data_IF_728785871231
#
_entry.id   IF_728785871231
#
_cell.length_a   1.000
_cell.length_b   1.000
_cell.length_c   1.000
_cell.angle_alpha   90.00
_cell.angle_beta   90.00
_cell.angle_gamma   90.00
#
_symmetry.space_group_name_H-M   'P 1'
#
loop_
_entity.id
_entity.type
_entity.pdbx_description
1 polymer ?
#
# COMPACT_ATOMS: atom_id res chain seq x y z
N UNK A 1 -49.20 1.63 33.67
CA UNK A 1 -47.68 2.97 33.52
C UNK A 1 -46.71 2.13 33.59
N UNK A 2 -45.70 1.88 32.66
CA UNK A 2 -44.38 1.12 33.07
C UNK A 2 -43.53 1.83 31.76
N UNK A 3 -42.76 2.49 32.34
CA UNK A 3 -41.57 3.02 32.05
C UNK A 3 -40.40 2.18 31.67
N UNK A 4 -39.86 1.91 30.51
CA UNK A 4 -38.59 0.97 30.39
C UNK A 4 -37.62 1.86 29.87
N UNK A 5 -36.79 1.93 31.07
CA UNK A 5 -35.70 2.99 30.34
C UNK A 5 -34.14 2.25 29.97
N UNK A 6 -34.78 1.85 28.11
CA UNK A 6 -33.54 1.57 27.56
C UNK A 6 -31.90 1.67 28.27
N UNK A 7 -31.03 1.53 28.47
CA UNK A 7 -29.77 1.64 28.75
C UNK A 7 -29.21 1.59 27.71
N UNK A 8 -28.27 2.49 27.12
CA UNK A 8 -28.08 2.31 25.96
C UNK A 8 -26.62 1.74 27.27
N UNK A 9 -25.94 0.95 26.69
CA UNK A 9 -24.81 0.40 27.35
C UNK A 9 -23.68 0.45 26.21
N UNK A 10 -22.55 1.62 26.02
CA UNK A 10 -20.86 1.06 26.24
C UNK A 10 -20.41 0.65 24.66
N UNK A 11 -20.13 0.78 23.66
CA UNK A 11 -18.90 0.39 23.35
C UNK A 11 -17.55 1.43 22.75
N UNK A 12 -16.69 1.71 24.39
CA UNK A 12 -15.58 2.78 24.26
C UNK A 12 -14.39 1.63 23.48
N UNK A 13 -14.23 1.67 22.22
CA UNK A 13 -12.96 0.97 21.52
C UNK A 13 -11.92 1.52 21.77
N UNK A 14 -11.54 0.33 22.59
CA UNK A 14 -9.82 -0.19 23.15
C UNK A 14 -8.80 0.11 22.21
N UNK A 15 -8.36 0.94 21.42
CA UNK A 15 -7.70 0.93 20.11
C UNK A 15 -6.46 0.14 21.02
N UNK A 16 -5.67 -0.94 20.17
CA UNK A 16 -4.51 -1.34 20.86
C UNK A 16 -3.15 -0.28 19.96
N UNK A 17 -2.76 0.12 20.79
CA UNK A 17 -1.37 0.67 20.70
C UNK A 17 -0.36 -0.15 20.13
N UNK A 18 0.04 -0.42 18.58
CA UNK A 18 0.65 -1.36 17.96
C UNK A 18 1.99 -0.52 18.40
N UNK A 19 2.86 -0.99 17.82
CA UNK A 19 4.61 -0.41 18.42
C UNK A 19 4.54 0.32 16.94
N UNK A 20 4.88 1.40 16.80
CA UNK A 20 4.51 2.05 15.63
C UNK A 20 6.39 2.29 15.24
N UNK A 21 6.65 1.80 14.01
CA UNK A 21 7.89 1.97 13.21
C UNK A 21 7.98 2.96 13.07
N UNK A 22 9.40 3.95 13.29
CA UNK A 22 9.40 5.26 13.21
C UNK A 22 9.73 5.24 11.81
N UNK A 23 8.43 6.51 11.26
CA UNK A 23 8.23 7.00 9.88
C UNK A 23 9.24 8.06 9.77
N UNK A 24 9.87 7.32 8.45
CA UNK A 24 10.51 8.63 8.25
C UNK A 24 10.12 9.54 6.57
N UNK A 25 10.33 10.38 6.29
CA UNK A 25 10.09 10.81 5.19
C UNK A 25 11.18 10.76 4.18
N UNK A 26 12.44 10.66 4.26
CA UNK A 26 13.89 10.43 3.61
C UNK A 26 14.77 9.41 3.80
N UNK A 27 14.24 8.10 3.21
CA UNK A 27 15.25 7.24 3.47
C UNK A 27 17.12 7.72 2.63
N UNK A 28 17.92 7.18 2.50
CA UNK A 28 19.20 7.44 1.82
C UNK A 28 18.68 7.36 0.73
N UNK A 29 19.01 7.90 -0.42
CA UNK A 29 19.01 7.34 -1.52
C UNK A 29 17.86 8.64 -2.27
N UNK A 30 16.70 8.81 -1.42
CA UNK A 30 15.39 9.37 -1.73
C UNK A 30 15.21 10.68 -1.66
N UNK A 31 14.78 10.88 -2.95
CA UNK A 31 14.76 12.62 -3.93
C UNK A 31 14.29 13.68 -2.44
N UNK A 32 15.63 14.53 -2.20
CA UNK A 32 14.99 15.43 -1.03
C UNK A 32 13.74 16.59 -1.15
N UNK A 33 12.81 16.42 -0.02
CA UNK A 33 11.46 17.55 0.33
C UNK A 33 11.85 18.71 -0.53
N UNK A 34 10.75 19.15 -1.55
CA UNK A 34 10.48 19.27 -2.70
C UNK A 34 11.35 19.43 -3.95
N UNK A 35 12.06 18.66 -4.39
CA UNK A 35 13.04 18.35 -5.27
C UNK A 35 12.12 17.61 -6.34
N UNK A 36 11.53 16.78 -6.45
CA UNK A 36 10.76 15.74 -6.96
C UNK A 36 9.15 15.83 -7.02
N UNK A 37 8.35 15.92 -5.65
CA UNK A 37 7.34 16.05 -5.83
C UNK A 37 6.87 14.98 -4.60
N UNK A 38 8.44 14.03 -4.35
CA UNK A 38 8.60 12.57 -3.44
C UNK A 38 8.76 12.38 -2.33
N UNK A 39 9.33 13.83 -1.95
CA UNK A 39 10.08 13.79 -0.93
C UNK A 39 9.42 14.04 0.61
N UNK A 40 7.76 14.10 0.71
CA UNK A 40 6.92 14.31 1.45
C UNK A 40 6.55 12.93 1.68
N UNK A 41 6.98 11.84 0.60
CA UNK A 41 6.52 10.45 0.94
C UNK A 41 6.85 10.01 2.65
N UNK A 42 5.90 9.35 3.10
CA UNK A 42 6.03 8.97 4.41
C UNK A 42 6.79 7.22 4.25
N UNK A 43 7.65 6.80 5.37
CA UNK A 43 7.89 5.25 4.76
C UNK A 43 8.19 4.69 6.19
N UNK A 44 7.66 3.87 6.05
CA UNK A 44 7.61 2.78 6.93
C UNK A 44 8.93 2.23 6.66
N UNK A 45 10.14 2.13 7.66
CA UNK A 45 11.25 1.92 7.76
C UNK A 45 11.92 1.35 8.33
N UNK A 46 12.19 0.17 8.22
CA UNK A 46 12.66 -1.19 9.24
C UNK A 46 14.57 -1.43 9.22
N UNK A 47 15.32 -1.04 9.98
CA UNK A 47 16.66 -1.09 10.01
C UNK A 47 16.96 -2.84 10.14
N UNK A 48 17.96 -2.53 9.67
CA UNK A 48 19.12 -4.16 9.93
C UNK A 48 20.10 -3.33 10.00
N UNK A 49 20.69 -4.95 10.57
CA UNK A 49 22.21 -4.87 11.44
C UNK A 49 23.31 -4.17 9.97
N UNK A 50 24.50 -3.78 10.12
CA UNK A 50 25.59 -3.53 9.30
C UNK A 50 25.23 -2.07 8.51
N UNK A 51 24.04 -1.69 8.99
CA UNK A 51 23.53 0.17 8.55
C UNK A 51 22.67 -0.33 7.12
N UNK A 52 22.01 -1.12 7.31
CA UNK A 52 21.51 -2.21 5.97
C UNK A 52 19.84 -1.43 6.34
N UNK A 53 19.11 -1.25 5.62
CA UNK A 53 17.17 -0.78 5.99
C UNK A 53 16.54 -1.41 4.68
N UNK A 54 15.20 -1.40 4.51
CA UNK A 54 14.31 -1.45 3.79
C UNK A 54 13.19 -0.27 4.28
N UNK A 55 12.98 0.23 3.14
CA UNK A 55 11.60 1.26 3.52
C UNK A 55 10.61 1.28 2.15
N UNK A 56 9.47 1.32 2.71
CA UNK A 56 7.91 1.21 1.79
C UNK A 56 6.88 2.46 2.36
N UNK A 57 6.43 2.94 0.57
CA UNK A 57 5.56 4.30 1.19
C UNK A 57 4.44 4.00 0.19
N UNK A 58 3.38 4.75 -0.12
CA UNK A 58 2.93 5.39 -0.95
C UNK A 58 2.37 6.95 -1.18
N UNK A 59 1.74 6.93 -2.25
CA UNK A 59 1.58 8.30 -2.11
C UNK A 59 0.64 8.54 -3.59
N UNK A 60 0.15 9.80 -3.67
CA UNK A 60 -0.45 9.83 -5.05
C UNK A 60 0.13 10.31 -5.57
N UNK A 61 0.03 9.37 -6.80
CA UNK A 61 0.74 9.85 -8.04
C UNK A 61 0.66 11.22 -8.65
N UNK A 62 1.87 11.81 -8.80
CA UNK A 62 1.86 13.26 -9.15
C UNK A 62 1.17 14.63 -8.18
N UNK A 63 0.05 14.10 -7.40
CA UNK A 63 -0.75 14.71 -6.48
C UNK A 63 -0.58 15.21 -5.58
N UNK A 64 1.09 15.25 -4.92
CA UNK A 64 1.53 15.00 -3.73
C UNK A 64 1.28 14.40 -2.71
N UNK A 65 1.78 14.57 -1.57
CA UNK A 65 1.55 13.69 -0.34
C UNK A 65 0.72 13.97 0.62
N UNK A 66 -0.73 14.54 0.00
CA UNK A 66 -1.79 14.81 0.54
C UNK A 66 -2.93 14.17 0.50
N UNK A 67 -2.33 12.48 0.30
CA UNK A 67 -3.45 11.90 0.36
C UNK A 67 -3.36 11.13 1.60
N UNK A 68 -4.28 10.75 2.23
CA UNK A 68 -4.22 9.95 3.65
C UNK A 68 -3.56 8.86 3.63
N UNK A 69 -2.18 8.88 3.93
CA UNK A 69 -1.78 7.98 4.40
C UNK A 69 -1.28 7.87 5.73
N UNK A 70 -1.54 6.91 6.60
CA UNK A 70 -1.52 6.68 8.14
C UNK A 70 -0.34 6.58 8.43
N UNK A 71 0.53 6.05 7.43
CA UNK A 71 1.94 6.60 7.80
C UNK A 71 2.77 5.47 8.33
N UNK A 72 2.08 4.99 8.51
CA UNK A 72 2.71 3.28 9.11
C UNK A 72 2.36 2.35 8.26
N UNK A 73 1.21 1.97 7.67
CA UNK A 73 1.04 0.57 7.16
C UNK A 73 -0.15 0.80 6.37
N UNK A 74 -1.05 1.98 6.37
CA UNK A 74 -2.06 1.66 5.13
C UNK A 74 -2.25 2.77 4.50
N UNK A 75 -2.52 2.85 3.05
CA UNK A 75 -2.54 4.12 2.03
C UNK A 75 -3.63 4.13 1.52
N UNK A 76 -4.83 4.83 1.91
CA UNK A 76 -6.18 4.96 1.10
C UNK A 76 -6.11 5.85 -0.30
N UNK A 77 -5.97 5.45 -1.19
CA UNK A 77 -5.76 5.02 -2.73
C UNK A 77 -6.87 5.83 -3.05
N UNK A 78 -7.09 6.78 -3.88
CA UNK A 78 -8.09 7.19 -4.67
C UNK A 78 -7.49 6.50 -5.80
N UNK A 79 -9.04 6.26 -6.30
CA UNK A 79 -9.48 4.82 -7.39
C UNK A 79 -9.45 5.55 -8.92
N UNK A 80 -8.97 5.08 -10.44
CA UNK A 80 -9.19 5.38 -11.19
C UNK A 80 -7.24 5.72 -11.95
N UNK A 81 -7.19 6.43 -12.77
CA UNK A 81 -6.35 6.52 -14.02
C UNK A 81 -5.61 7.96 -13.91
N UNK A 82 -4.85 8.57 -13.62
CA UNK A 82 -4.45 9.80 -13.27
C UNK A 82 -4.66 10.47 -15.04
N UNK A 83 -5.24 11.35 -14.82
CA UNK A 83 -5.82 12.57 -15.78
C UNK A 83 -4.49 13.02 -16.19
N UNK A 84 -3.63 13.55 -16.31
CA UNK A 84 -2.26 14.49 -16.56
C UNK A 84 -1.64 13.34 -17.88
N UNK A 85 -1.52 12.00 -17.61
CA UNK A 85 -0.78 11.01 -18.79
C UNK A 85 -1.66 10.33 -18.78
N UNK A 86 -3.08 10.43 -19.48
CA UNK A 86 -4.24 9.20 -20.22
C UNK A 86 -3.81 8.05 -21.17
N UNK A 87 -2.65 8.23 -21.72
CA UNK A 87 -1.57 7.17 -22.69
C UNK A 87 -1.04 6.56 -22.22
N UNK A 88 -0.02 6.25 -20.39
CA UNK A 88 -0.05 5.80 -20.21
C UNK A 88 -0.49 4.66 -18.87
N UNK A 89 -2.32 4.62 -18.74
CA UNK A 89 -3.29 3.97 -18.04
C UNK A 89 -2.59 4.16 -16.72
N UNK A 90 -1.88 5.04 -15.94
CA UNK A 90 -0.98 5.04 -14.86
C UNK A 90 -2.19 5.01 -13.72
N UNK A 91 -2.78 4.69 -12.37
CA UNK A 91 -2.74 4.65 -11.11
C UNK A 91 -2.97 6.24 -10.46
N UNK A 92 -4.19 6.73 -10.41
CA UNK A 92 -3.84 7.71 -9.34
C UNK A 92 -2.97 7.66 -8.11
N UNK A 93 -2.31 6.66 -7.99
CA UNK A 93 -1.16 6.19 -6.71
C UNK A 93 -0.10 5.66 -7.24
N UNK A 94 1.22 5.71 -6.50
CA UNK A 94 2.16 5.29 -6.58
C UNK A 94 3.01 4.12 -5.30
N UNK A 95 3.31 3.02 -5.48
CA UNK A 95 4.14 2.96 -4.30
C UNK A 95 5.44 3.40 -3.81
N UNK A 96 6.26 3.40 -3.59
CA UNK A 96 7.56 3.59 -3.13
C UNK A 96 8.15 3.26 -2.33
N UNK A 97 9.64 2.44 -2.94
CA UNK A 97 10.24 2.01 -2.02
C UNK A 97 12.31 2.50 -2.24
N UNK A 98 12.71 1.97 -0.62
CA UNK A 98 14.03 2.45 -0.80
C UNK A 98 15.03 1.14 0.26
N UNK A 99 15.96 0.77 -0.45
CA UNK A 99 16.49 0.04 0.65
C UNK A 99 18.17 -0.14 0.34
N UNK A 100 19.04 0.00 1.23
CA UNK A 100 20.34 -0.33 0.72
C UNK A 100 20.87 -1.74 2.50
N UNK A 101 21.56 -2.99 1.35
CA UNK A 101 22.16 -3.98 1.95
C UNK A 101 23.16 -3.74 2.92
N UNK A 102 23.93 -2.40 3.02
CA UNK A 102 24.67 -2.42 4.31
C UNK A 102 26.36 -2.76 3.61
N UNK A 103 26.84 -3.24 4.42
CA UNK A 103 27.94 -4.06 4.51
C UNK A 103 27.52 -5.70 3.99
N UNK A 104 26.29 -6.13 4.27
CA UNK A 104 25.50 -7.49 3.82
C UNK A 104 26.07 -7.53 2.34
N UNK A 105 27.09 -8.49 1.75
CA UNK A 105 27.44 -8.94 0.50
C UNK A 105 26.34 -10.23 -0.20
N UNK A 106 25.79 -11.12 0.67
CA UNK A 106 25.44 -11.61 0.91
C UNK A 106 23.96 -11.12 0.68
N UNK A 107 23.63 -9.98 1.04
CA UNK A 107 21.89 -9.84 0.93
C UNK A 107 21.03 -9.79 -0.03
N UNK A 108 20.08 -10.77 0.06
CA UNK A 108 19.06 -9.85 -1.24
C UNK A 108 18.13 -9.57 -0.53
N UNK A 109 17.26 -8.74 -1.75
CA UNK A 109 16.17 -7.58 -1.23
C UNK A 109 14.77 -7.79 -2.38
N UNK A 110 14.01 -8.52 -1.60
CA UNK A 110 12.90 -8.87 -2.73
C UNK A 110 11.40 -8.24 -2.41
N UNK A 111 11.23 -7.48 -3.65
CA UNK A 111 9.90 -7.37 -3.22
C UNK A 111 8.91 -7.85 -3.01
N UNK A 112 7.61 -8.44 -3.10
CA UNK A 112 6.58 -8.93 -3.10
C UNK A 112 5.21 -7.86 -2.73
N UNK A 113 4.11 -9.15 -3.24
CA UNK A 113 3.08 -8.63 -3.52
C UNK A 113 1.60 -9.80 -2.17
N UNK A 114 0.61 -9.42 -1.79
CA UNK A 114 0.26 -10.29 -1.41
C UNK A 114 -0.94 -10.48 -2.54
N UNK A 115 -0.95 -11.18 -3.27
CA UNK A 115 -2.01 -11.86 -4.63
C UNK A 115 -3.87 -12.45 -4.17
N UNK A 116 -3.62 -12.53 -3.02
CA UNK A 116 -5.21 -13.13 -2.44
C UNK A 116 -5.21 -12.50 -1.02
N UNK A 117 -5.76 -11.03 -0.95
CA UNK A 117 -6.04 -10.38 0.03
C UNK A 117 -7.41 -11.35 1.05
N UNK A 118 -8.28 -11.97 0.29
CA UNK A 118 -8.93 -12.95 0.88
C UNK A 118 -9.34 -14.33 1.63
N UNK A 119 -7.86 -14.71 1.12
CA UNK A 119 -6.87 -15.95 1.69
C UNK A 119 -5.83 -15.56 2.66
N UNK A 120 -5.34 -16.40 3.48
CA UNK A 120 -4.73 -16.03 4.18
C UNK A 120 -3.31 -15.32 3.78
N UNK A 121 -2.60 -13.71 3.91
CA UNK A 121 -1.72 -13.57 3.79
C UNK A 121 -0.76 -14.27 2.70
N UNK A 122 -0.93 -14.14 1.42
CA UNK A 122 -0.32 -14.92 0.53
C UNK A 122 0.98 -14.20 -0.54
N UNK A 123 1.84 -13.29 -0.01
CA UNK A 123 2.92 -13.05 -0.47
C UNK A 123 3.70 -13.78 -1.79
N UNK A 124 3.58 -13.21 -2.93
CA UNK A 124 4.48 -14.14 -4.09
C UNK A 124 5.54 -12.97 -4.24
N UNK A 125 7.03 -13.33 -4.22
CA UNK A 125 7.67 -12.10 -5.35
C UNK A 125 7.96 -12.01 -6.04
N UNK A 126 7.70 -10.56 -6.37
CA UNK A 126 7.94 -9.90 -7.96
C UNK A 126 9.40 -9.83 -8.44
N UNK A 127 10.22 -9.03 -7.53
CA UNK A 127 11.50 -8.96 -8.22
C UNK A 127 12.40 -9.50 -6.91
N UNK A 128 13.98 -9.75 -7.41
CA UNK A 128 14.95 -9.73 -6.60
C UNK A 128 15.33 -8.49 -6.83
N UNK A 129 15.29 -7.13 -6.19
CA UNK A 129 15.91 -6.02 -6.96
C UNK A 129 17.25 -6.11 -6.90
N UNK A 130 17.89 -6.50 -6.05
CA UNK A 130 19.52 -6.61 -6.09
C UNK A 130 19.97 -7.47 -7.15
N UNK A 131 19.52 -8.06 -7.73
CA UNK A 131 19.60 -9.14 -8.73
C UNK A 131 18.93 -8.39 -10.14
N UNK A 132 17.83 -7.60 -10.09
CA UNK A 132 17.17 -7.31 -10.88
C UNK A 132 18.08 -6.79 -12.70
N UNK A 133 17.53 -7.20 -13.50
CA UNK A 133 18.39 -6.90 -14.87
C UNK A 133 17.55 -6.12 -16.14
N UNK A 134 18.54 -4.95 -16.35
CA UNK A 134 17.69 -4.11 -17.49
C UNK A 134 17.53 -4.95 -18.78
N UNK A 135 16.28 -5.58 -19.54
CA UNK A 135 16.38 -6.24 -20.31
C UNK A 135 16.85 -6.05 -21.52
N UNK A 136 16.97 -5.06 -21.85
CA UNK A 136 18.25 -4.35 -22.95
C UNK A 136 19.72 -4.53 -22.62
N UNK A 137 20.21 -4.00 -21.68
CA UNK A 137 21.57 -3.94 -21.65
C UNK A 137 22.39 -5.01 -20.66
N UNK A 138 21.05 -5.42 -19.94
CA UNK A 138 21.58 -7.16 -18.92
C UNK A 138 22.33 -6.49 -17.60
N UNK A 139 22.84 -5.14 -17.44
CA UNK A 139 23.10 -4.62 -16.26
C UNK A 139 22.18 -4.45 -15.26
N UNK A 140 22.45 -4.82 -13.93
CA UNK A 140 22.40 -4.94 -12.71
C UNK A 140 21.49 -3.21 -12.63
N UNK A 141 20.22 -3.62 -12.34
CA UNK A 141 19.47 -1.87 -11.75
C UNK A 141 19.61 -0.89 -10.47
N UNK A 142 19.81 -1.91 -9.50
CA UNK A 142 19.64 -1.41 -8.35
C UNK A 142 20.97 -1.97 -7.36
N UNK A 143 21.02 -3.25 -7.47
CA UNK A 143 22.54 -3.57 -6.92
C UNK A 143 22.11 -3.73 -5.75
N UNK A 144 23.19 -2.80 -4.66
CA UNK A 144 23.32 -2.93 -2.93
C UNK A 144 22.53 -2.33 -2.67
N UNK A 145 21.87 -0.97 -3.55
CA UNK A 145 21.08 -0.10 -2.63
C UNK A 145 20.27 0.48 -3.95
N UNK A 146 18.91 0.58 -3.67
CA UNK A 146 17.74 1.55 -4.78
C UNK A 146 16.60 2.36 -4.25
N UNK A 147 16.58 3.20 -4.68
CA UNK A 147 15.23 3.92 -4.39
C UNK A 147 14.10 3.93 -5.47
N UNK A 148 13.01 3.78 -5.63
CA UNK A 148 12.34 4.09 -6.65
C UNK A 148 10.77 3.85 -6.41
N UNK A 149 10.16 4.73 -7.50
CA UNK A 149 8.52 4.92 -7.24
C UNK A 149 7.54 4.45 -8.53
N UNK A 150 6.83 3.28 -8.36
CA UNK A 150 6.55 2.40 -9.13
C UNK A 150 4.94 2.69 -9.39
N UNK A 151 4.22 2.95 -10.48
CA UNK A 151 2.96 2.74 -10.49
C UNK A 151 2.35 1.35 -10.47
N UNK A 152 1.41 0.99 -10.17
CA UNK A 152 0.86 -0.13 -10.22
C UNK A 152 0.23 -0.74 -11.49
N UNK A 153 -0.32 0.27 -12.89
CA UNK A 153 -0.64 -0.47 -14.08
C UNK A 153 0.90 0.01 -15.14
N UNK A 154 1.95 -0.11 -14.28
CA UNK A 154 3.32 -0.21 -15.46
C UNK A 154 2.70 -1.43 -15.60
N UNK A 155 3.22 -1.81 -17.22
CA UNK A 155 3.17 -3.21 -17.95
C UNK A 155 4.04 -4.44 -17.32
N UNK A 156 5.11 -3.81 -16.90
CA UNK A 156 6.60 -5.10 -16.23
C UNK A 156 5.35 -5.44 -15.22
N UNK A 157 4.77 -5.10 -14.73
CA UNK A 157 4.26 -5.58 -13.13
C UNK A 157 3.01 -6.32 -13.24
N UNK A 158 2.49 -6.02 -14.21
CA UNK A 158 1.03 -7.00 -14.50
C UNK A 158 1.75 -8.14 -15.11
N UNK A 159 2.72 -8.44 -16.20
CA UNK A 159 3.42 -9.37 -16.65
C UNK A 159 4.08 -9.91 -15.67
N UNK A 160 4.42 -9.58 -14.72
CA UNK A 160 5.72 -10.36 -13.67
C UNK A 160 4.57 -10.49 -12.34
N UNK A 161 3.25 -10.06 -12.30
CA UNK A 161 2.59 -10.37 -11.48
C UNK A 161 1.34 -11.91 -11.54
N UNK A 162 1.07 -11.76 -12.95
CA UNK A 162 -0.02 -12.67 -13.26
C UNK A 162 -1.42 -12.16 -12.93
N UNK A 163 -1.39 -11.15 -12.59
CA UNK A 163 -2.47 -10.58 -11.96
C UNK A 163 -3.01 -8.93 -12.39
N UNK A 164 -3.81 -8.69 -12.70
CA UNK A 164 -4.24 -7.65 -13.49
C UNK A 164 -4.79 -6.55 -12.71
N UNK A 165 -4.06 -5.81 -11.63
CA UNK A 165 -4.55 -4.83 -10.97
C UNK A 165 -5.38 -3.70 -11.60
N UNK A 166 -6.66 -3.74 -10.84
CA UNK A 166 -7.68 -3.16 -11.54
C UNK A 166 -7.95 -1.63 -10.44
N UNK A 167 -7.50 -0.66 -11.66
CA UNK A 167 -7.25 1.10 -10.71
C UNK A 167 -9.09 1.19 -10.44
N UNK A 168 -9.66 1.28 -10.96
CA UNK A 168 -11.09 1.42 -10.96
C UNK A 168 -11.68 0.25 -9.66
N UNK A 169 -11.18 -0.89 -9.54
CA UNK A 169 -12.02 -1.73 -8.68
C UNK A 169 -11.62 -1.51 -7.13
N UNK A 170 -12.33 -1.93 -6.38
CA UNK A 170 -12.12 -1.59 -4.92
C UNK A 170 -11.18 -2.84 -4.41
N UNK A 171 -10.06 -2.43 -3.98
CA UNK A 171 -9.24 -4.13 -3.51
C UNK A 171 -7.96 -3.54 -1.91
N UNK A 172 -7.88 -4.08 -1.93
CA UNK A 172 -6.76 -4.32 -0.83
C UNK A 172 -5.55 -4.85 -1.42
N UNK A 173 -4.36 -4.43 -1.02
CA UNK A 173 -3.31 -5.46 -2.04
C UNK A 173 -1.98 -4.49 -1.12
N UNK A 174 -1.68 -5.48 -0.04
CA UNK A 174 -0.28 -5.50 0.26
C UNK A 174 0.78 -5.36 -0.29
N UNK A 175 2.01 -5.23 0.12
CA UNK A 175 3.47 -4.73 -0.63
C UNK A 175 4.25 -4.91 0.57
N UNK A 176 4.95 -5.75 0.12
CA UNK A 176 6.07 -6.10 0.95
C UNK A 176 7.87 -6.36 0.33
N UNK A 177 8.76 -5.26 1.40
CA UNK A 177 9.98 -5.55 0.81
C UNK A 177 10.72 -5.76 2.05
N UNK A 178 11.10 -7.13 1.90
CA UNK A 178 11.74 -7.99 2.78
C UNK A 178 13.93 -8.03 2.56
N UNK A 179 14.12 -8.15 3.51
CA UNK A 179 15.52 -8.22 3.21
C UNK A 179 16.41 -9.54 3.88
N UNK A 180 16.79 -10.64 3.06
CA UNK A 180 16.97 -11.68 3.62
C UNK A 180 18.57 -11.92 3.18
N UNK A 181 19.35 -12.35 4.21
CA UNK A 181 20.59 -12.95 4.41
C UNK A 181 20.50 -14.40 4.12
N UNK A 182 21.53 -14.85 3.34
CA UNK A 182 21.97 -16.04 3.17
C UNK A 182 22.22 -16.50 1.71
N UNK A 183 22.69 -17.52 1.38
CA UNK A 183 22.50 -17.93 -0.33
C UNK A 183 20.95 -19.28 -0.66
N UNK A 184 20.34 -19.40 0.68
CA UNK A 184 19.57 -20.01 0.62
C UNK A 184 17.80 -19.00 0.13
N UNK A 185 17.60 -18.60 -0.88
CA UNK A 185 16.53 -17.58 -1.14
C UNK A 185 14.92 -18.17 -1.21
N UNK A 186 14.61 -19.30 -0.68
CA UNK A 186 13.74 -20.15 -0.69
C UNK A 186 12.32 -19.00 -0.32
N UNK A 187 11.61 -18.67 -1.16
CA UNK A 187 10.33 -17.51 -0.41
C UNK A 187 9.84 -18.35 1.29
N UNK A 188 9.53 -19.39 1.42
CA UNK A 188 9.30 -19.87 2.92
C UNK A 188 10.30 -19.56 4.00
N UNK A 189 11.39 -19.49 2.96
CA UNK A 189 12.17 -19.07 4.82
C UNK A 189 13.17 -18.03 5.16
N UNK A 190 12.13 -16.55 3.99
CA UNK A 190 12.29 -15.01 4.59
C UNK A 190 11.89 -14.86 6.05
N UNK A 191 12.51 -15.00 6.90
CA UNK A 191 12.35 -14.67 8.17
C UNK A 191 13.92 -13.41 7.81
N UNK A 192 13.41 -12.19 7.81
CA UNK A 192 14.50 -10.85 7.29
C UNK A 192 13.64 -9.99 7.78
N UNK A 193 14.52 -8.63 8.00
CA UNK A 193 13.09 -7.59 8.06
C UNK A 193 12.58 -7.19 7.07
N UNK A 194 11.63 -6.68 7.08
CA UNK A 194 10.32 -6.67 6.27
C UNK A 194 9.54 -5.33 6.41
N UNK A 195 9.76 -4.05 5.35
CA UNK A 195 8.90 -3.19 5.66
C UNK A 195 7.61 -3.37 4.58
N UNK A 196 6.18 -3.18 5.08
CA UNK A 196 5.05 -3.86 4.93
C UNK A 196 4.28 -2.36 4.86
N UNK A 197 3.41 -1.87 3.33
CA UNK A 197 2.44 -1.36 2.94
C UNK A 197 0.84 -2.04 2.64
N UNK A 198 -0.34 -1.74 2.93
CA UNK A 198 -1.24 -1.79 2.34
C UNK A 198 -2.08 -0.91 1.73
N UNK A 199 -2.14 -0.97 0.10
CA UNK A 199 -2.90 0.03 -0.49
C UNK A 199 -4.62 -0.19 -0.11
N UNK A 200 -5.55 0.67 0.15
CA UNK A 200 -6.45 0.21 0.00
C UNK A 200 -7.36 1.43 -1.03
N UNK A 201 -7.99 0.25 -1.44
CA UNK A 201 -8.63 1.34 -2.57
C UNK A 201 -9.66 1.18 -2.56
N UNK A 202 -10.67 2.37 -1.70
CA UNK A 202 -12.13 2.21 -1.39
C UNK A 202 -13.14 1.62 -2.60
N UNK A 203 -14.31 1.44 -2.11
CA UNK A 203 -15.17 0.96 -3.38
C UNK A 203 -15.37 2.45 -3.59
N UNK A 204 -16.31 2.83 -5.08
CA UNK A 204 -16.41 3.82 -5.60
C UNK A 204 -17.35 4.31 -4.72
N UNK A 205 -17.29 5.66 -4.74
CA UNK A 205 -19.04 6.75 -3.47
C UNK A 205 -20.12 6.32 -3.91
N UNK A 206 -20.34 5.99 -5.45
CA UNK A 206 -21.72 5.43 -6.10
C UNK A 206 -22.37 4.53 -5.05
N UNK A 207 -21.78 3.39 -4.60
CA UNK A 207 -21.89 2.45 -3.48
C UNK A 207 -22.45 2.94 -1.89
N UNK A 208 -22.15 3.79 -1.50
CA UNK A 208 -22.61 4.73 -0.47
C UNK A 208 -23.82 5.42 -0.53
N UNK A 209 -23.52 5.92 -1.92
CA UNK A 209 -24.58 7.23 -2.14
C UNK A 209 -26.14 6.29 -2.17
N UNK A 210 -25.94 4.77 -3.15
CA UNK A 210 -26.95 3.58 -3.63
C UNK A 210 -27.77 3.44 -1.85
N UNK A 211 -26.38 3.36 -1.03
CA UNK A 211 -26.72 2.96 0.61
C UNK A 211 -27.57 3.95 1.06
N UNK A 212 -27.22 5.47 0.87
CA UNK A 212 -27.91 6.69 1.39
C UNK A 212 -29.35 6.48 0.38
N UNK A 213 -29.49 6.50 -0.70
CA UNK A 213 -30.59 6.47 -1.51
C UNK A 213 -31.51 5.42 -0.72
N UNK A 214 -31.48 4.09 -0.25
CA UNK A 214 -31.72 2.89 -0.32
C UNK A 214 -32.48 3.08 1.32
N UNK A 215 -32.13 3.32 2.41
CA UNK A 215 -32.29 4.30 3.69
C UNK A 215 -33.25 5.54 3.47
N UNK A 216 -33.01 6.23 2.51
CA UNK A 216 -33.96 7.56 2.38
C UNK A 216 -35.41 7.09 2.08
N UNK A 217 -35.33 5.95 1.03
CA UNK A 217 -36.79 5.67 0.28
C UNK A 217 -37.12 4.71 1.57
N UNK A 218 -37.05 3.74 2.33
CA UNK A 218 -37.36 3.34 3.43
C UNK A 218 -37.81 4.43 4.97
N UNK A 219 -37.11 5.19 4.90
CA UNK A 219 -37.91 6.35 6.06
C UNK A 219 -38.80 6.94 4.99
N UNK A 220 -38.91 6.97 4.39
CA UNK A 220 -39.77 8.05 3.47
C UNK A 220 -41.17 7.12 3.12
N UNK A 221 -40.93 5.56 3.28
CA UNK A 221 -42.07 4.58 3.06
C UNK A 221 -42.69 4.58 4.32
N UNK A 222 -41.81 4.88 5.63
CA UNK A 222 -42.55 5.11 6.69
C UNK A 222 -43.11 5.99 7.14
N UNK A 223 -42.50 7.21 7.16
CA UNK A 223 -43.60 8.67 6.88
C UNK A 223 -45.04 8.32 6.14
N UNK A 224 -45.09 7.30 5.23
CA UNK A 224 -46.70 7.67 4.71
C UNK A 224 -47.12 6.25 5.18
N UNK A 225 -47.24 5.42 5.96
CA UNK A 225 -47.65 4.17 6.73
C UNK A 225 -47.92 5.04 7.92
N UNK A 226 -47.44 6.15 8.84
CA UNK A 226 -48.29 7.12 9.75
C UNK A 226 -48.97 7.20 9.81
N UNK A 227 -49.40 7.75 7.99
CA UNK A 227 -50.39 9.28 8.08
C UNK A 227 -51.39 8.17 7.81
N UNK A 228 -51.46 7.28 7.77
CA UNK A 228 -53.41 6.42 7.59
C UNK A 228 -53.38 5.60 8.86
N UNK A 229 -52.98 5.85 9.87
CA UNK A 229 -53.68 5.43 11.59
C UNK A 229 -54.17 7.00 11.87
#
# INVERSE_FOLDING_TARGET
MFTKKILAAALFALAPFAAQAALTTSPPGWPPAGSSGLGAVQFNQVNYNNGGFVAMGAHGYKNGPTLPNNGVDTFFAQQGIYPGEPTKNYANWSFDFAFNTGNCSTCSVFLEVDVDPTAAVEYRTLFNLTTLRNPITNAIIYGAAGAESWNMEMPFMNAALGYDFNPFGASATSFRLSMVEGTDLTPTALVGPAAEITVSVPEPGTVALTGLAFAGMVFARRRKATKQA
#
